data_IF_909879603241
#
_entry.id   IF_909879603241
#
_cell.length_a   1.000
_cell.length_b   1.000
_cell.length_c   1.000
_cell.angle_alpha   90.00
_cell.angle_beta   90.00
_cell.angle_gamma   90.00
#
_symmetry.space_group_name_H-M   'P 1'
#
loop_
_entity.id
_entity.type
_entity.pdbx_description
1 polymer ?
#
# COMPACT_ATOMS: atom_id res chain seq x y z
N UNK A 1 31.65 14.76 57.10
CA UNK A 1 31.52 14.79 55.67
C UNK A 1 32.03 13.52 55.21
N UNK A 2 31.11 12.75 54.21
CA UNK A 2 31.57 11.61 53.41
C UNK A 2 31.09 12.66 52.01
N UNK A 3 31.74 12.65 50.82
CA UNK A 3 32.58 11.59 50.67
C UNK A 3 33.64 13.00 49.84
N UNK A 4 35.26 12.31 49.42
CA UNK A 4 35.92 13.28 49.01
C UNK A 4 36.04 13.88 47.22
N UNK A 5 34.48 13.87 46.60
CA UNK A 5 34.65 13.81 45.21
C UNK A 5 33.73 15.14 45.25
N UNK A 6 33.74 15.78 44.22
CA UNK A 6 32.61 16.93 43.71
C UNK A 6 31.23 16.19 43.37
N UNK A 7 30.24 16.28 43.60
CA UNK A 7 28.85 16.04 43.23
C UNK A 7 28.64 16.61 41.77
N UNK A 8 28.60 15.54 40.72
CA UNK A 8 28.21 14.89 39.84
C UNK A 8 27.04 15.96 39.30
N UNK A 9 26.21 16.92 38.04
CA UNK A 9 25.21 17.07 37.61
C UNK A 9 24.83 16.39 36.88
N UNK A 10 23.59 15.61 36.66
CA UNK A 10 22.84 14.69 35.61
C UNK A 10 23.16 15.04 34.21
N UNK A 11 23.80 14.49 33.31
CA UNK A 11 24.49 14.90 32.34
C UNK A 11 26.24 14.87 32.23
N UNK A 12 26.67 14.81 33.07
CA UNK A 12 28.41 15.12 33.10
C UNK A 12 28.76 13.86 33.56
N UNK A 13 29.01 13.09 32.24
CA UNK A 13 29.11 11.55 32.04
C UNK A 13 30.40 11.70 31.63
N UNK A 14 31.67 12.97 30.87
CA UNK A 14 32.81 12.50 30.78
C UNK A 14 33.67 13.07 31.70
N UNK A 15 34.83 12.21 32.09
CA UNK A 15 36.26 13.35 33.27
C UNK A 15 37.04 13.98 32.36
N UNK A 16 37.21 14.88 32.69
CA UNK A 16 38.40 15.42 32.30
C UNK A 16 39.39 14.56 31.46
N UNK A 17 39.84 14.99 30.50
CA UNK A 17 40.83 13.42 29.78
C UNK A 17 42.39 13.80 30.37
N UNK A 18 42.54 12.46 30.96
CA UNK A 18 44.08 12.74 31.64
C UNK A 18 44.83 12.50 30.75
N UNK A 19 44.71 12.47 29.52
CA UNK A 19 45.76 12.75 28.16
C UNK A 19 45.21 13.58 27.53
N UNK A 20 46.16 14.61 27.22
CA UNK A 20 46.76 15.43 26.40
C UNK A 20 46.46 15.20 24.78
N UNK A 21 45.22 14.43 24.12
CA UNK A 21 45.48 14.12 22.65
C UNK A 21 44.65 15.18 22.47
N UNK A 22 45.25 15.29 20.60
CA UNK A 22 44.91 16.59 19.95
C UNK A 22 43.69 16.21 19.46
N UNK A 23 43.00 17.13 19.06
CA UNK A 23 40.93 17.08 19.51
C UNK A 23 40.90 15.63 17.91
N UNK A 24 41.79 16.36 16.71
CA UNK A 24 41.89 15.97 15.74
C UNK A 24 41.93 14.26 15.40
N UNK A 25 43.12 13.72 16.11
CA UNK A 25 43.60 12.50 15.95
C UNK A 25 42.41 11.38 17.30
N UNK A 26 41.53 12.58 18.36
CA UNK A 26 40.97 12.02 18.81
C UNK A 26 39.76 11.33 18.18
N UNK A 27 39.11 12.57 17.19
CA UNK A 27 37.89 12.27 16.25
C UNK A 27 37.90 11.00 15.34
N UNK A 28 39.31 11.31 14.72
CA UNK A 28 40.00 10.08 13.97
C UNK A 28 39.68 8.74 14.63
N UNK A 29 40.28 8.86 15.89
CA UNK A 29 39.93 7.18 16.15
C UNK A 29 38.62 6.61 16.40
N UNK A 30 37.99 7.88 17.04
CA UNK A 30 36.43 7.43 17.50
C UNK A 30 35.44 7.02 15.94
N UNK A 31 35.76 7.76 15.04
CA UNK A 31 35.45 7.39 13.51
C UNK A 31 35.92 6.19 13.27
N UNK A 32 36.85 5.42 13.54
CA UNK A 32 37.61 4.27 13.07
C UNK A 32 37.15 3.22 14.10
N UNK A 33 37.00 3.65 15.55
CA UNK A 33 36.29 2.42 16.14
C UNK A 33 34.51 2.53 15.61
N UNK A 34 33.44 3.62 15.42
CA UNK A 34 32.21 3.81 15.11
C UNK A 34 32.26 2.49 14.14
N UNK A 35 33.06 2.46 12.86
CA UNK A 35 33.19 2.10 11.80
C UNK A 35 33.54 0.64 11.84
N UNK A 36 34.08 0.21 12.95
CA UNK A 36 34.50 -1.10 13.27
C UNK A 36 33.13 -2.05 13.53
N UNK A 37 31.90 -1.49 14.62
CA UNK A 37 30.84 -1.30 14.60
C UNK A 37 29.93 -1.67 13.62
N UNK A 38 30.23 -2.45 12.98
CA UNK A 38 29.27 -3.18 12.07
C UNK A 38 28.01 -3.76 12.88
N UNK A 39 26.44 -3.46 12.31
CA UNK A 39 25.52 -4.05 12.30
C UNK A 39 25.54 -5.55 12.16
N UNK A 40 25.32 -6.51 13.63
CA UNK A 40 24.93 -7.88 13.50
C UNK A 40 24.33 -8.16 11.85
N UNK A 41 24.88 -8.99 11.39
CA UNK A 41 23.73 -9.24 9.63
C UNK A 41 22.71 -9.97 10.15
N UNK A 42 21.79 -9.33 10.35
CA UNK A 42 20.33 -9.95 10.43
C UNK A 42 19.59 -10.81 9.03
N UNK A 43 19.16 -11.76 9.98
CA UNK A 43 18.86 -12.91 9.32
C UNK A 43 17.30 -12.32 8.64
N UNK A 44 17.26 -11.54 7.76
CA UNK A 44 16.45 -10.49 7.07
C UNK A 44 16.26 -10.90 5.50
N UNK A 45 16.35 -12.45 5.74
CA UNK A 45 16.28 -12.91 4.59
C UNK A 45 14.47 -13.28 3.84
N UNK A 46 13.89 -12.87 4.19
CA UNK A 46 12.62 -13.20 3.84
C UNK A 46 12.02 -12.46 2.46
N UNK A 47 12.61 -13.42 1.44
CA UNK A 47 12.33 -12.93 0.14
C UNK A 47 10.50 -12.77 0.55
N UNK A 48 9.87 -11.82 0.25
CA UNK A 48 8.89 -11.81 0.60
C UNK A 48 8.43 -11.84 -0.75
N UNK A 49 7.50 -12.50 -0.84
CA UNK A 49 6.93 -12.44 -2.69
C UNK A 49 5.68 -11.70 -2.36
N UNK A 50 5.99 -10.15 -2.91
CA UNK A 50 5.08 -9.12 -3.30
C UNK A 50 4.22 -9.36 -4.08
N UNK A 51 2.84 -9.40 -4.14
CA UNK A 51 2.18 -9.89 -4.85
C UNK A 51 1.74 -8.71 -5.40
N UNK A 52 2.29 -8.52 -6.94
CA UNK A 52 1.79 -7.42 -7.81
C UNK A 52 0.77 -7.83 -8.92
N UNK A 53 -0.43 -7.15 -9.23
CA UNK A 53 -1.51 -7.20 -10.12
C UNK A 53 -1.03 -7.46 -11.33
N UNK A 54 -0.88 -8.51 -12.49
CA UNK A 54 -0.44 -8.89 -13.48
C UNK A 54 -0.98 -7.36 -14.72
N UNK A 55 -2.10 -7.40 -14.52
CA UNK A 55 -3.00 -6.35 -15.23
C UNK A 55 -2.54 -4.64 -14.88
N UNK A 56 -1.58 -4.45 -13.92
CA UNK A 56 -0.94 -2.87 -13.61
C UNK A 56 -0.32 -2.57 -14.48
N UNK A 57 0.09 -3.47 -15.65
CA UNK A 57 0.96 -3.25 -17.01
C UNK A 57 0.27 -2.31 -17.65
N UNK A 58 -0.99 -3.03 -18.30
CA UNK A 58 -1.30 -2.99 -19.00
C UNK A 58 -2.80 -2.04 -19.47
N UNK A 59 -2.93 -1.63 -17.97
CA UNK A 59 -4.26 -1.20 -17.19
C UNK A 59 -3.77 0.80 -17.74
N UNK A 60 -5.27 1.26 -17.70
CA UNK A 60 -5.45 2.99 -18.44
C UNK A 60 -5.52 3.42 -17.75
N UNK A 61 -6.16 2.83 -16.63
CA UNK A 61 -7.12 3.85 -15.06
C UNK A 61 -6.59 2.70 -13.72
N UNK A 62 -6.36 3.10 -13.11
CA UNK A 62 -6.13 2.52 -11.58
C UNK A 62 -6.96 3.49 -10.60
N UNK A 63 -6.93 2.45 -9.47
CA UNK A 63 -7.75 2.94 -8.08
C UNK A 63 -6.30 3.08 -7.25
N UNK A 64 -6.68 4.18 -6.55
CA UNK A 64 -5.62 4.89 -5.42
C UNK A 64 -5.83 4.71 -3.86
N UNK A 65 -5.09 3.81 -3.37
CA UNK A 65 -5.77 3.42 -2.02
C UNK A 65 -5.30 4.93 -1.17
N UNK A 66 -6.46 5.12 -0.14
CA UNK A 66 -5.84 6.46 1.04
C UNK A 66 -4.96 5.83 2.06
N UNK A 67 -4.01 6.30 2.11
CA UNK A 67 -3.36 5.89 3.53
C UNK A 67 -3.43 6.65 5.02
N UNK A 68 -4.42 7.68 4.39
CA UNK A 68 -4.83 8.43 5.83
C UNK A 68 -5.78 8.04 6.71
N UNK A 69 -6.23 8.45 7.73
CA UNK A 69 -6.79 7.82 8.85
C UNK A 69 -8.10 8.13 7.90
N UNK A 70 -8.77 7.00 7.76
CA UNK A 70 -10.33 7.84 7.07
C UNK A 70 -11.28 7.75 8.21
N UNK A 71 -12.61 8.38 7.44
CA UNK A 71 -13.61 8.78 7.93
C UNK A 71 -14.14 7.42 8.42
N UNK A 72 -15.59 7.40 8.88
CA UNK A 72 -16.70 6.23 8.93
C UNK A 72 -17.25 6.27 7.85
N UNK A 73 -17.39 5.13 6.72
CA UNK A 73 -17.68 4.86 5.84
C UNK A 73 -17.19 5.30 4.46
N UNK A 74 -16.16 6.13 4.67
CA UNK A 74 -14.75 6.58 3.84
C UNK A 74 -14.58 4.85 2.75
N UNK A 75 -14.34 5.36 1.44
CA UNK A 75 -14.21 3.84 0.39
C UNK A 75 -12.36 4.13 0.57
N UNK A 76 -11.97 2.74 0.78
CA UNK A 76 -10.49 2.76 1.12
C UNK A 76 -9.64 2.93 0.05
N UNK A 77 -10.51 3.21 -1.34
CA UNK A 77 -9.68 3.93 -2.63
C UNK A 77 -10.34 4.58 -3.06
N UNK A 78 -9.34 5.95 -3.80
CA UNK A 78 -9.63 6.66 -4.38
C UNK A 78 -9.87 6.92 -6.05
N UNK A 79 -10.99 6.94 -6.90
CA UNK A 79 -11.55 7.06 -8.21
C UNK A 79 -10.38 6.42 -9.35
N UNK A 80 -11.09 5.91 -10.29
CA UNK A 80 -10.47 5.25 -11.62
C UNK A 80 -9.71 6.64 -12.01
N UNK A 81 -8.20 6.94 -11.93
CA UNK A 81 -7.50 7.94 -12.06
C UNK A 81 -6.68 6.90 -13.50
N UNK A 82 -6.79 8.45 -14.85
CA UNK A 82 -5.70 7.92 -15.74
C UNK A 82 -4.07 7.62 -15.16
N UNK A 83 -3.72 6.56 -16.06
CA UNK A 83 -2.29 6.16 -16.20
C UNK A 83 -1.18 7.19 -17.20
N UNK A 84 -0.56 8.29 -16.71
CA UNK A 84 0.03 8.89 -17.77
C UNK A 84 1.42 8.32 -18.32
N UNK A 85 2.24 7.64 -17.04
CA UNK A 85 3.72 6.80 -17.39
C UNK A 85 3.73 5.60 -16.68
N UNK A 86 4.45 4.76 -16.60
CA UNK A 86 4.05 3.36 -16.04
C UNK A 86 5.86 2.82 -16.10
N UNK A 87 6.41 2.77 -14.80
CA UNK A 87 7.54 2.37 -14.12
C UNK A 87 7.74 0.73 -13.35
N UNK A 88 8.69 0.48 -13.05
CA UNK A 88 8.25 -1.20 -12.59
C UNK A 88 7.77 -0.47 -11.13
N UNK A 89 8.31 0.47 -10.09
CA UNK A 89 7.90 0.66 -8.87
C UNK A 89 6.97 1.67 -8.40
N UNK A 90 7.08 2.44 -9.66
CA UNK A 90 5.98 3.44 -9.11
C UNK A 90 5.30 4.09 -10.32
N UNK A 91 3.99 4.73 -10.50
CA UNK A 91 3.46 5.06 -11.99
C UNK A 91 2.83 6.80 -11.63
N UNK A 92 3.28 7.67 -13.14
CA UNK A 92 2.76 8.56 -12.90
C UNK A 92 1.15 8.94 -13.49
N UNK A 93 0.44 8.70 -12.35
CA UNK A 93 -1.38 9.86 -12.52
C UNK A 93 -1.44 10.56 -12.64
N UNK A 94 -2.81 10.64 -13.46
CA UNK A 94 -3.21 12.60 -13.44
C UNK A 94 -4.73 12.58 -12.39
N UNK A 95 -3.91 13.61 -11.70
CA UNK A 95 -5.07 13.46 -10.79
C UNK A 95 -5.32 15.36 -10.28
N UNK A 96 -6.57 16.05 -10.42
CA UNK A 96 -6.86 17.09 -10.95
C UNK A 96 -5.88 17.96 -12.19
N UNK A 97 -5.64 17.46 -13.14
CA UNK A 97 -4.64 18.00 -14.25
C UNK A 97 -3.64 18.11 -13.66
N UNK A 98 -2.89 17.24 -12.31
CA UNK A 98 -1.45 17.16 -11.76
C UNK A 98 -1.07 15.96 -11.97
N UNK A 99 0.10 15.85 -12.16
CA UNK A 99 0.73 14.37 -12.55
C UNK A 99 1.50 14.11 -11.26
N UNK A 100 1.42 13.05 -10.88
CA UNK A 100 1.52 12.80 -9.15
C UNK A 100 2.02 11.44 -9.38
N UNK A 101 3.54 10.91 -9.06
CA UNK A 101 4.15 9.88 -8.68
C UNK A 101 3.79 8.70 -7.80
N UNK A 102 3.30 7.69 -7.92
CA UNK A 102 3.00 7.04 -6.69
C UNK A 102 2.97 5.81 -6.88
N UNK A 103 3.81 4.91 -5.44
CA UNK A 103 4.19 3.56 -5.78
C UNK A 103 3.21 2.67 -6.06
N UNK A 104 3.45 1.42 -6.80
CA UNK A 104 2.69 0.15 -7.32
C UNK A 104 1.71 -0.24 -6.12
N UNK A 105 2.35 -0.62 -4.40
CA UNK A 105 1.63 -1.01 -3.39
C UNK A 105 0.74 0.34 -3.33
N UNK A 106 0.39 1.00 -4.07
CA UNK A 106 -0.93 1.99 -3.36
C UNK A 106 -1.80 1.74 -4.69
N UNK A 107 -1.27 0.97 -5.62
CA UNK A 107 -2.62 0.76 -6.84
C UNK A 107 -3.25 -0.38 -7.16
N UNK A 108 -4.08 0.15 -7.76
CA UNK A 108 -5.00 -1.19 -8.10
C UNK A 108 -5.51 -0.86 -9.70
N UNK A 109 -5.37 -2.24 -10.52
CA UNK A 109 -6.24 -2.02 -11.92
C UNK A 109 -7.67 -1.47 -11.54
N UNK A 110 -8.24 -0.58 -12.61
CA UNK A 110 -10.07 0.00 -12.53
C UNK A 110 -10.22 -0.41 -13.88
N UNK A 111 -11.30 -1.44 -13.94
CA UNK A 111 -11.93 -1.92 -15.05
C UNK A 111 -12.95 -0.80 -15.46
N UNK A 112 -12.66 -0.63 -16.50
CA UNK A 112 -13.68 0.50 -16.96
C UNK A 112 -14.86 -0.29 -18.21
N UNK A 113 -16.22 -0.59 -17.79
CA UNK A 113 -16.80 -0.90 -19.48
C UNK A 113 -16.51 0.21 -20.40
N UNK A 114 -16.28 -0.58 -21.35
CA UNK A 114 -16.26 -0.02 -22.69
C UNK A 114 -17.84 0.57 -23.18
N UNK A 115 -17.94 1.91 -22.87
CA UNK A 115 -19.33 2.21 -23.60
C UNK A 115 -19.32 2.46 -24.76
N UNK A 116 -20.05 1.97 -25.93
CA UNK A 116 -19.74 2.23 -27.22
C UNK A 116 -20.26 3.00 -27.37
N UNK A 117 -19.37 4.14 -27.33
CA UNK A 117 -19.33 5.70 -28.28
C UNK A 117 -19.65 5.89 -29.50
N UNK A 118 -20.59 5.12 -30.17
CA UNK A 118 -21.17 5.87 -31.45
C UNK A 118 -21.58 6.68 -30.86
N UNK A 119 -21.27 8.22 -31.78
CA UNK A 119 -21.19 9.30 -31.70
C UNK A 119 -22.86 9.61 -31.72
N UNK A 120 -23.19 11.04 -31.34
CA UNK A 120 -23.96 12.03 -31.69
C UNK A 120 -24.77 13.23 -30.81
N UNK A 121 -24.73 14.61 -30.65
CA UNK A 121 -25.20 15.40 -30.25
C UNK A 121 -26.81 15.55 -29.87
N UNK A 122 -26.93 16.43 -29.62
CA UNK A 122 -28.74 17.18 -29.14
C UNK A 122 -29.92 16.71 -29.29
N UNK A 123 -30.31 17.19 -27.64
CA UNK A 123 -31.68 17.56 -27.89
C UNK A 123 -32.63 16.55 -26.66
N UNK A 124 -32.98 17.01 -25.56
CA UNK A 124 -34.50 17.37 -24.64
C UNK A 124 -35.33 16.09 -25.61
N UNK A 125 -35.88 15.27 -23.91
CA UNK A 125 -36.96 14.50 -23.94
C UNK A 125 -37.54 13.20 -23.73
N UNK A 126 -37.67 12.97 -22.74
CA UNK A 126 -38.77 11.78 -21.61
C UNK A 126 -38.37 10.37 -22.93
N UNK A 127 -38.28 9.49 -21.99
CA UNK A 127 -39.28 8.54 -21.58
C UNK A 127 -38.46 6.83 -21.34
N UNK A 128 -38.97 6.88 -19.99
CA UNK A 128 -38.35 5.16 -19.23
C UNK A 128 -38.99 4.19 -20.13
N UNK A 129 -37.92 3.76 -19.97
CA UNK A 129 -38.04 1.69 -20.95
C UNK A 129 -37.60 1.04 -19.67
N UNK A 130 -37.85 0.07 -18.77
CA UNK A 130 -37.42 -0.75 -18.17
C UNK A 130 -37.56 -1.94 -18.65
N UNK A 131 -36.19 -1.92 -19.26
CA UNK A 131 -35.35 -3.51 -20.13
C UNK A 131 -35.00 -4.68 -19.02
N UNK A 132 -36.18 -5.59 -18.72
CA UNK A 132 -36.26 -6.68 -18.91
C UNK A 132 -34.84 -7.44 -18.51
N UNK A 133 -34.53 -7.83 -17.28
CA UNK A 133 -33.70 -9.10 -17.20
C UNK A 133 -34.09 -10.29 -17.68
N UNK A 134 -33.13 -10.56 -18.54
CA UNK A 134 -33.38 -12.18 -18.96
C UNK A 134 -33.20 -13.06 -18.00
N UNK A 135 -34.61 -14.17 -17.38
CA UNK A 135 -34.22 -14.90 -16.50
C UNK A 135 -33.29 -16.18 -17.04
N UNK A 136 -32.32 -16.09 -16.15
CA UNK A 136 -31.11 -17.78 -16.14
C UNK A 136 -31.83 -18.28 -15.24
N UNK A 137 -32.51 -19.50 -16.50
CA UNK A 137 -33.19 -21.08 -16.14
C UNK A 137 -32.01 -21.36 -15.27
N UNK A 138 -32.13 -21.88 -13.94
CA UNK A 138 -31.86 -22.18 -12.85
C UNK A 138 -30.68 -23.09 -13.59
N UNK A 139 -29.72 -23.55 -13.04
CA UNK A 139 -28.91 -24.45 -13.22
C UNK A 139 -28.73 -25.84 -12.09
N UNK A 140 -29.10 -26.85 -12.79
CA UNK A 140 -28.85 -28.15 -11.51
C UNK A 140 -27.91 -27.87 -10.09
N UNK A 141 -28.72 -28.54 -8.61
CA UNK A 141 -28.16 -28.10 -7.67
C UNK A 141 -26.52 -29.17 -7.78
N UNK A 142 -25.29 -27.59 -7.55
CA UNK A 142 -23.94 -28.36 -7.12
C UNK A 142 -24.25 -28.20 -5.32
N UNK A 143 -23.81 -29.81 -5.11
CA UNK A 143 -23.81 -29.86 -3.59
C UNK A 143 -22.15 -29.26 -3.27
N UNK A 144 -22.43 -27.79 -2.69
CA UNK A 144 -21.19 -27.26 -2.75
C UNK A 144 -20.50 -28.08 -1.53
N UNK A 145 -19.00 -28.34 -1.86
CA UNK A 145 -18.23 -29.16 -0.68
C UNK A 145 -16.89 -28.16 -0.75
N UNK A 146 -16.54 -27.93 0.48
CA UNK A 146 -14.89 -27.31 0.85
C UNK A 146 -14.15 -28.24 0.54
N UNK A 147 -12.96 -27.51 0.53
CA UNK A 147 -11.73 -28.09 -0.30
C UNK A 147 -10.85 -29.51 0.72
N UNK A 148 -11.94 -29.54 1.75
CA UNK A 148 -11.34 -31.44 2.69
C UNK A 148 -12.50 -32.01 2.14
N UNK A 149 -13.84 -31.81 1.53
CA UNK A 149 -14.94 -32.38 1.08
C UNK A 149 -15.95 -32.56 1.63
N UNK A 150 -15.74 -31.49 2.59
CA UNK A 150 -17.28 -31.43 3.49
C UNK A 150 -18.36 -31.12 2.92
N UNK A 151 -19.18 -31.49 2.66
CA UNK A 151 -20.59 -31.26 2.43
C UNK A 151 -21.49 -29.93 3.30
N UNK A 152 -21.48 -28.99 2.62
CA UNK A 152 -22.19 -27.57 3.26
C UNK A 152 -23.78 -27.83 2.92
N UNK A 153 -24.19 -27.77 4.25
CA UNK A 153 -25.85 -27.62 4.55
C UNK A 153 -26.39 -26.06 3.97
N UNK A 154 -26.70 -25.75 3.41
CA UNK A 154 -27.26 -24.47 3.74
C UNK A 154 -28.22 -24.46 4.71
N UNK A 155 -28.26 -22.95 5.56
CA UNK A 155 -29.24 -22.44 6.53
C UNK A 155 -30.72 -22.92 5.79
N UNK A 156 -31.73 -22.87 6.95
CA UNK A 156 -33.23 -23.03 6.49
C UNK A 156 -33.74 -21.89 5.51
N UNK A 157 -32.97 -20.72 6.09
CA UNK A 157 -33.61 -19.38 5.25
C UNK A 157 -33.06 -19.13 3.96
N UNK A 158 -32.53 -20.09 3.84
CA UNK A 158 -32.06 -20.07 1.99
C UNK A 158 -32.13 -21.42 1.37
N UNK A 159 -33.65 -22.22 1.94
CA UNK A 159 -34.45 -23.30 1.23
C UNK A 159 -35.69 -22.55 0.45
N UNK A 160 -35.51 -22.48 -0.87
CA UNK A 160 -36.86 -22.38 -1.82
C UNK A 160 -37.80 -24.03 -1.08
#
# INVERSE_FOLDING_TARGET
MVYGTSIKLPGEFFDSPTINMDPQNFVAKLQQHMAELKPLKSPSNRKQNIFVHKDLKSCSHVFLRIDRVKKALEPPYEGPYTVHKKYDKYFTILIKDKTINISVDRLKPAYLLAVDNQNEQTSVGQKNEISNWKELSPMPDEQSTTSCGRKIKKPVRFRE
#
